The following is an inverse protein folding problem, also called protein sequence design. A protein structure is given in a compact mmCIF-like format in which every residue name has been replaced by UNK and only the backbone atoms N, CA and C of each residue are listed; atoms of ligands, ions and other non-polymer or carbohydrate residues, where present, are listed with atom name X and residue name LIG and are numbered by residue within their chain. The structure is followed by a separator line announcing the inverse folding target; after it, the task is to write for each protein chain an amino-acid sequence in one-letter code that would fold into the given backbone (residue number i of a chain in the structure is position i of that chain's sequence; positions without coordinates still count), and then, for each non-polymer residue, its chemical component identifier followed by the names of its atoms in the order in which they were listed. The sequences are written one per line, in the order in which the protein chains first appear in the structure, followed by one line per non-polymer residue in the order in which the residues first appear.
data_IF_818389040750
#
_entry.id   IF_818389040750
#
_cell.length_a   1.000
_cell.length_b   1.000
_cell.length_c   1.000
_cell.angle_alpha   90.00
_cell.angle_beta   90.00
_cell.angle_gamma   90.00
#
_symmetry.space_group_name_H-M   'P 1'
#
loop_
_entity.id
_entity.type
_entity.pdbx_description
1 polymer ?
#
# COMPACT_ATOMS: atom_id res chain seq x y z
N UNK A 1 -79.11 -63.10 12.05
CA UNK A 1 -78.07 -63.64 12.54
C UNK A 1 -76.58 -63.15 11.57
N UNK A 2 -75.83 -62.82 11.50
CA UNK A 2 -74.30 -62.37 12.83
C UNK A 2 -73.98 -61.03 12.19
N UNK A 3 -74.10 -60.17 13.54
CA UNK A 3 -72.46 -60.43 14.29
C UNK A 3 -70.97 -60.12 14.02
N UNK A 4 -70.84 -59.52 14.04
CA UNK A 4 -68.98 -59.39 14.05
C UNK A 4 -68.69 -58.04 14.04
N UNK A 5 -68.41 -56.99 15.03
CA UNK A 5 -68.07 -55.69 15.03
C UNK A 5 -67.32 -55.62 16.32
N UNK A 6 -66.28 -54.64 16.57
CA UNK A 6 -65.52 -54.53 17.70
C UNK A 6 -64.23 -55.15 18.56
N UNK A 7 -63.10 -54.79 17.69
CA UNK A 7 -61.79 -54.46 18.71
C UNK A 7 -60.89 -54.10 18.08
N UNK A 8 -60.60 -52.83 18.34
CA UNK A 8 -58.89 -52.03 17.78
C UNK A 8 -58.93 -50.09 18.50
N UNK A 9 -59.21 -50.55 19.70
CA UNK A 9 -58.79 -48.58 20.31
C UNK A 9 -58.60 -48.57 22.04
N UNK A 10 -57.20 -48.88 22.06
CA UNK A 10 -56.50 -49.13 23.31
C UNK A 10 -55.11 -48.69 23.44
N UNK A 11 -54.48 -48.55 22.19
CA UNK A 11 -52.92 -48.38 22.54
C UNK A 11 -52.56 -46.92 21.67
N UNK A 12 -52.38 -45.63 22.41
CA UNK A 12 -51.91 -44.55 21.75
C UNK A 12 -51.71 -43.70 22.58
N UNK A 13 -51.82 -43.59 24.14
CA UNK A 13 -52.07 -42.59 24.95
C UNK A 13 -50.33 -42.21 26.22
N UNK A 14 -49.24 -43.64 25.63
CA UNK A 14 -47.88 -43.51 26.77
C UNK A 14 -47.10 -42.94 25.99
N UNK A 15 -47.27 -41.94 24.66
CA UNK A 15 -45.72 -41.66 24.49
C UNK A 15 -45.56 -40.28 24.60
N UNK A 16 -46.16 -39.27 25.63
CA UNK A 16 -46.05 -37.94 25.24
C UNK A 16 -45.10 -37.89 26.53
N UNK A 17 -45.19 -38.19 27.57
CA UNK A 17 -44.79 -37.83 28.89
C UNK A 17 -42.94 -37.77 28.91
N UNK A 18 -42.48 -38.57 28.21
CA UNK A 18 -40.94 -39.08 27.92
C UNK A 18 -40.24 -37.52 27.10
N UNK A 19 -41.04 -36.97 26.41
CA UNK A 19 -40.57 -35.71 25.09
C UNK A 19 -40.00 -34.54 26.51
N UNK A 20 -40.82 -34.25 27.34
CA UNK A 20 -40.43 -32.79 28.01
C UNK A 20 -39.50 -33.05 29.14
N UNK A 21 -38.88 -33.92 29.51
CA UNK A 21 -38.09 -33.73 30.51
C UNK A 21 -36.20 -33.73 29.88
N UNK A 22 -36.47 -34.00 28.68
CA UNK A 22 -35.13 -34.21 27.62
C UNK A 22 -35.01 -32.40 27.40
N UNK A 23 -36.12 -31.66 27.24
CA UNK A 23 -35.95 -30.23 26.85
C UNK A 23 -35.30 -29.03 27.35
N UNK A 24 -36.77 -29.62 29.55
CA UNK A 24 -35.61 -29.31 30.26
C UNK A 24 -34.12 -29.23 30.27
N UNK A 25 -34.16 -30.15 30.17
CA UNK A 25 -32.38 -30.95 30.54
C UNK A 25 -31.55 -30.11 29.68
N UNK A 26 -31.62 -29.99 28.61
CA UNK A 26 -31.38 -29.32 27.10
C UNK A 26 -30.70 -27.95 27.45
N UNK A 27 -31.94 -27.28 28.30
CA UNK A 27 -31.86 -25.76 27.98
C UNK A 27 -30.89 -25.45 30.00
N UNK A 28 -30.88 -26.36 30.49
CA UNK A 28 -29.90 -25.94 31.77
C UNK A 28 -28.34 -26.23 31.46
N UNK A 29 -28.49 -27.28 30.19
CA UNK A 29 -26.87 -27.73 30.09
C UNK A 29 -26.90 -26.44 29.02
N UNK A 30 -27.77 -25.67 28.35
CA UNK A 30 -26.98 -24.55 27.79
C UNK A 30 -26.88 -23.28 28.16
N UNK A 31 -27.57 -23.13 29.68
CA UNK A 31 -27.58 -22.23 30.89
C UNK A 31 -25.90 -22.32 31.28
N UNK A 32 -25.29 -23.33 31.53
CA UNK A 32 -24.27 -23.85 31.87
C UNK A 32 -23.21 -23.75 30.92
N UNK A 33 -23.41 -24.04 29.66
CA UNK A 33 -22.48 -23.88 28.99
C UNK A 33 -22.57 -22.19 28.08
N UNK A 34 -23.34 -21.58 28.33
CA UNK A 34 -23.34 -19.91 28.26
C UNK A 34 -22.46 -19.15 29.44
N UNK A 35 -22.87 -19.64 30.67
CA UNK A 35 -22.12 -18.91 31.45
C UNK A 35 -20.88 -19.16 31.28
N UNK A 36 -20.04 -20.56 31.05
CA UNK A 36 -18.60 -20.87 30.46
C UNK A 36 -18.08 -20.07 29.19
N UNK A 37 -18.90 -19.90 28.61
CA UNK A 37 -18.81 -18.89 26.80
C UNK A 37 -18.36 -17.33 27.89
N UNK A 38 -19.34 -17.04 28.77
CA UNK A 38 -18.90 -15.22 28.81
C UNK A 38 -17.71 -16.00 29.96
N UNK A 39 -17.58 -16.45 30.74
CA UNK A 39 -15.83 -16.69 30.80
C UNK A 39 -14.68 -16.75 29.81
N UNK A 40 -15.29 -17.07 28.74
CA UNK A 40 -14.05 -17.25 27.75
C UNK A 40 -13.08 -18.94 27.83
N UNK A 41 -13.87 -19.69 28.49
CA UNK A 41 -13.92 -21.11 28.26
C UNK A 41 -14.65 -21.97 26.98
N UNK A 42 -14.55 -21.82 26.15
CA UNK A 42 -15.19 -22.23 25.08
C UNK A 42 -14.97 -23.67 24.89
N UNK A 43 -13.70 -24.28 25.55
CA UNK A 43 -13.77 -25.69 24.93
C UNK A 43 -14.63 -26.70 25.68
N UNK A 44 -15.05 -25.75 27.30
CA UNK A 44 -15.63 -26.39 28.15
C UNK A 44 -17.50 -25.76 27.70
N UNK A 45 -17.21 -24.93 27.25
CA UNK A 45 -18.94 -24.66 26.31
C UNK A 45 -19.65 -25.52 25.42
N UNK A 46 -18.11 -25.83 24.66
CA UNK A 46 -18.63 -26.66 23.69
C UNK A 46 -19.04 -28.04 24.08
N UNK A 47 -18.38 -28.58 25.08
CA UNK A 47 -18.69 -30.09 25.87
C UNK A 47 -20.33 -29.64 26.53
N UNK A 48 -20.75 -29.23 27.26
CA UNK A 48 -22.00 -28.77 27.43
C UNK A 48 -23.14 -28.42 26.52
N UNK A 49 -22.54 -27.66 25.44
CA UNK A 49 -23.61 -27.86 24.07
C UNK A 49 -23.46 -29.24 23.61
N UNK A 50 -22.31 -30.25 23.43
CA UNK A 50 -23.09 -31.55 23.28
C UNK A 50 -24.04 -31.93 23.50
N UNK A 51 -23.38 -32.04 25.46
CA UNK A 51 -24.33 -32.78 25.74
C UNK A 51 -25.99 -32.26 25.77
N UNK A 52 -25.88 -31.39 25.59
CA UNK A 52 -27.35 -30.33 24.99
C UNK A 52 -28.18 -31.29 24.12
N UNK A 53 -27.38 -31.09 23.25
CA UNK A 53 -27.65 -31.77 21.49
C UNK A 53 -28.46 -33.30 22.20
N UNK A 54 -27.65 -34.49 22.64
CA UNK A 54 -28.31 -35.32 22.77
C UNK A 54 -29.71 -35.25 23.22
N UNK A 55 -30.24 -34.43 23.98
CA UNK A 55 -31.53 -34.35 24.49
C UNK A 55 -32.27 -33.27 23.66
N UNK A 56 -31.72 -32.54 22.88
CA UNK A 56 -32.19 -31.72 21.58
C UNK A 56 -31.48 -31.40 20.67
N UNK A 57 -32.01 -33.13 19.74
CA UNK A 57 -31.02 -33.24 18.29
C UNK A 57 -31.61 -31.69 17.43
N UNK A 58 -30.61 -30.90 17.05
CA UNK A 58 -30.76 -29.91 16.35
C UNK A 58 -31.87 -28.71 16.71
N UNK A 59 -31.58 -28.05 18.26
CA UNK A 59 -32.34 -27.01 18.55
C UNK A 59 -31.59 -26.16 17.85
N UNK A 60 -31.98 -25.00 17.75
CA UNK A 60 -31.70 -23.79 17.25
C UNK A 60 -30.49 -23.28 18.04
N UNK A 61 -31.04 -23.07 19.33
CA UNK A 61 -30.07 -22.28 20.37
C UNK A 61 -28.76 -23.13 20.50
N UNK A 62 -28.47 -24.59 20.84
CA UNK A 62 -27.52 -25.02 21.14
C UNK A 62 -26.58 -25.08 19.58
N UNK A 63 -26.93 -25.37 18.81
CA UNK A 63 -26.62 -25.45 16.89
C UNK A 63 -25.90 -23.74 17.03
N UNK A 64 -26.57 -22.39 17.62
CA UNK A 64 -26.34 -21.01 17.43
C UNK A 64 -24.69 -21.14 18.42
N UNK A 65 -25.45 -21.09 20.22
CA UNK A 65 -24.09 -21.30 21.02
C UNK A 65 -22.79 -22.28 20.63
N UNK A 66 -23.25 -22.82 20.54
CA UNK A 66 -21.72 -24.15 19.79
C UNK A 66 -20.84 -23.50 18.66
N UNK A 67 -21.27 -23.32 18.06
CA UNK A 67 -21.12 -22.63 16.52
C UNK A 67 -20.37 -21.53 16.73
N UNK A 68 -20.98 -20.10 18.15
CA UNK A 68 -19.98 -19.08 18.16
C UNK A 68 -19.10 -19.09 19.33
N UNK A 69 -18.94 -20.48 19.83
CA UNK A 69 -18.02 -21.21 21.15
C UNK A 69 -17.09 -21.65 20.23
N UNK A 70 -17.37 -22.42 19.27
CA UNK A 70 -16.23 -23.06 18.12
C UNK A 70 -15.60 -22.03 17.08
N UNK A 71 -16.27 -20.78 16.73
CA UNK A 71 -15.64 -19.55 16.04
C UNK A 71 -14.78 -19.24 16.81
N UNK A 72 -15.13 -18.69 18.33
CA UNK A 72 -14.04 -17.99 19.23
C UNK A 72 -13.01 -19.16 19.55
N UNK A 73 -13.13 -20.10 19.67
CA UNK A 73 -11.43 -20.78 19.18
C UNK A 73 -10.39 -20.84 17.48
N UNK A 74 -11.63 -20.45 16.69
CA UNK A 74 -10.89 -20.78 15.24
C UNK A 74 -10.12 -19.32 14.91
N UNK A 75 -11.21 -18.10 15.65
CA UNK A 75 -10.67 -16.87 15.18
C UNK A 75 -8.95 -16.50 15.67
N UNK A 76 -8.61 -16.86 16.82
CA UNK A 76 -6.94 -16.82 17.59
C UNK A 76 -6.11 -17.06 16.80
N UNK A 77 -6.37 -18.51 16.03
CA UNK A 77 -5.65 -19.78 15.19
C UNK A 77 -5.43 -19.11 14.07
N UNK A 78 -6.02 -18.40 13.60
CA UNK A 78 -6.29 -18.15 12.31
C UNK A 78 -4.38 -17.91 11.31
N UNK A 79 -3.43 -17.38 12.18
CA UNK A 79 -1.96 -16.87 11.86
C UNK A 79 -1.08 -18.24 12.15
N UNK A 80 -1.78 -19.39 12.74
CA UNK A 80 -1.07 -20.66 13.69
C UNK A 80 -0.44 -21.55 12.22
N UNK A 81 0.95 -21.49 12.72
CA UNK A 81 1.55 -22.41 11.76
C UNK A 81 1.85 -23.52 11.97
N UNK A 82 1.84 -23.62 13.19
CA UNK A 82 2.18 -25.22 14.40
C UNK A 82 1.33 -26.34 13.67
N UNK A 83 1.24 -27.43 12.92
CA UNK A 83 0.56 -28.82 12.82
C UNK A 83 -0.44 -28.45 14.03
N UNK A 84 -0.30 -28.79 15.56
CA UNK A 84 -1.15 -29.02 16.67
C UNK A 84 -2.54 -27.93 16.80
N UNK A 85 -1.67 -26.77 16.38
CA UNK A 85 -3.11 -25.34 16.24
C UNK A 85 -3.83 -25.72 14.76
N UNK A 86 -2.88 -26.02 13.58
CA UNK A 86 -3.56 -26.02 12.62
C UNK A 86 -4.61 -27.07 12.70
N UNK A 87 -4.60 -28.26 13.13
CA UNK A 87 -5.55 -29.22 13.45
C UNK A 87 -6.68 -28.79 14.58
N UNK A 88 -6.21 -28.45 15.51
CA UNK A 88 -7.18 -27.73 16.30
C UNK A 88 -8.05 -26.81 15.74
N UNK A 89 -7.75 -25.74 15.05
CA UNK A 89 -8.51 -25.04 14.20
C UNK A 89 -9.58 -25.64 12.94
N UNK A 90 -8.60 -26.60 12.53
CA UNK A 90 -9.88 -27.48 11.65
C UNK A 90 -11.04 -28.06 12.27
N UNK A 91 -10.81 -28.62 13.00
CA UNK A 91 -11.32 -29.17 13.60
C UNK A 91 -12.90 -28.63 14.47
N UNK A 92 -12.17 -27.21 15.19
CA UNK A 92 -13.74 -26.01 15.38
C UNK A 92 -13.89 -25.66 14.18
N UNK A 93 -13.51 -25.22 13.57
CA UNK A 93 -14.19 -24.79 11.82
C UNK A 93 -15.31 -25.27 11.58
N UNK A 94 -14.56 -26.92 11.30
CA UNK A 94 -15.69 -27.93 11.20
C UNK A 94 -16.85 -27.60 11.92
N UNK A 95 -16.38 -27.83 13.27
CA UNK A 95 -17.94 -27.60 14.41
C UNK A 95 -18.31 -26.35 13.64
N UNK A 96 -17.91 -24.64 13.54
CA UNK A 96 -18.70 -23.59 13.35
C UNK A 96 -19.59 -23.93 12.08
N UNK A 97 -18.53 -24.48 11.01
CA UNK A 97 -19.40 -24.09 9.99
C UNK A 97 -20.57 -25.31 9.67
N UNK A 98 -20.85 -26.23 10.59
CA UNK A 98 -21.78 -27.28 10.43
C UNK A 98 -22.71 -27.08 10.52
N UNK A 99 -22.78 -26.03 12.35
CA UNK A 99 -23.88 -25.85 13.00
C UNK A 99 -23.79 -24.77 13.07
N UNK A 100 -23.83 -23.63 12.00
CA UNK A 100 -24.34 -22.54 11.92
C UNK A 100 -25.13 -22.62 10.14
N UNK A 101 -24.94 -24.11 9.84
CA UNK A 101 -25.48 -24.17 8.33
C UNK A 101 -26.79 -24.63 8.45
N UNK A 102 -26.58 -25.94 9.93
CA UNK A 102 -27.90 -26.80 10.48
C UNK A 102 -28.49 -25.43 10.99
N UNK A 103 -28.44 -24.66 11.68
CA UNK A 103 -28.98 -23.76 12.65
C UNK A 103 -29.80 -22.39 11.70
N UNK A 104 -29.28 -22.67 10.37
CA UNK A 104 -29.93 -21.37 9.46
C UNK A 104 -30.71 -22.63 8.60
N UNK A 105 -30.32 -23.96 8.59
CA UNK A 105 -32.04 -24.71 8.00
C UNK A 105 -32.97 -25.03 8.25
N UNK A 106 -32.52 -24.85 10.19
CA UNK A 106 -33.42 -25.39 11.15
C UNK A 106 -34.40 -23.88 11.03
N UNK A 107 -34.35 -22.96 10.54
CA UNK A 107 -35.08 -21.87 11.02
C UNK A 107 -36.27 -22.26 9.65
N UNK A 108 -37.53 -21.77 10.18
CA UNK A 108 -39.06 -21.98 10.30
C UNK A 108 -39.15 -20.98 9.02
N UNK A 109 -38.69 -19.77 9.58
CA UNK A 109 -38.50 -18.51 8.35
C UNK A 109 -37.54 -18.03 8.35
N UNK A 110 -36.58 -18.11 7.61
CA UNK A 110 -35.59 -17.32 7.02
C UNK A 110 -35.58 -15.92 6.27
N UNK A 111 -35.20 -14.78 8.02
CA UNK A 111 -35.26 -13.71 7.58
C UNK A 111 -33.68 -12.81 6.38
N UNK A 112 -33.75 -12.00 5.74
CA UNK A 112 -32.57 -11.22 5.24
C UNK A 112 -31.33 -11.46 6.42
N UNK A 113 -32.02 -10.67 7.48
CA UNK A 113 -30.99 -10.89 8.34
C UNK A 113 -30.40 -11.68 8.64
N UNK A 114 -31.15 -13.05 8.88
CA UNK A 114 -30.56 -14.54 9.56
C UNK A 114 -29.78 -14.85 8.59
N UNK A 115 -29.95 -14.59 7.10
CA UNK A 115 -29.24 -14.84 5.42
C UNK A 115 -27.88 -13.96 5.72
N UNK A 116 -27.52 -12.70 5.98
CA UNK A 116 -26.65 -12.08 6.55
C UNK A 116 -25.61 -12.27 7.51
N UNK A 117 -26.48 -13.03 8.54
CA UNK A 117 -25.64 -12.93 10.06
C UNK A 117 -25.36 -14.79 9.70
N UNK A 118 -25.53 -15.41 9.00
CA UNK A 118 -24.97 -17.15 8.89
C UNK A 118 -23.80 -17.06 8.09
N UNK A 119 -23.83 -15.90 6.30
CA UNK A 119 -23.04 -15.89 5.53
C UNK A 119 -21.81 -15.15 6.39
N UNK A 120 -21.97 -14.60 7.25
CA UNK A 120 -20.96 -13.14 7.75
C UNK A 120 -20.01 -14.25 8.74
N UNK A 121 -20.79 -14.75 9.96
CA UNK A 121 -19.94 -15.84 10.56
C UNK A 121 -19.35 -16.70 10.24
N UNK A 122 -19.60 -17.99 8.51
CA UNK A 122 -19.51 -18.70 7.78
C UNK A 122 -18.31 -18.07 6.97
N UNK A 123 -18.33 -16.86 6.53
CA UNK A 123 -17.21 -16.36 5.65
C UNK A 123 -15.81 -15.69 6.83
N UNK A 124 -15.95 -16.04 7.66
CA UNK A 124 -15.32 -15.54 8.86
C UNK A 124 -14.70 -16.42 9.58
N UNK A 125 -15.33 -18.02 9.09
CA UNK A 125 -14.66 -19.07 9.88
C UNK A 125 -13.79 -19.20 8.80
N UNK A 126 -14.21 -19.30 7.59
CA UNK A 126 -13.48 -19.96 6.00
C UNK A 126 -12.47 -19.28 6.16
N UNK A 127 -12.64 -17.90 6.69
CA UNK A 127 -11.23 -17.12 6.59
C UNK A 127 -9.98 -17.25 7.31
N UNK A 128 -10.38 -17.77 8.36
CA UNK A 128 -9.97 -17.70 9.54
C UNK A 128 -8.74 -19.34 9.41
N UNK A 129 -9.86 -20.25 9.08
CA UNK A 129 -9.42 -21.95 9.03
C UNK A 129 -8.50 -21.93 7.30
N UNK A 130 -8.71 -21.12 6.73
CA UNK A 130 -7.70 -20.90 5.39
C UNK A 130 -8.38 -21.63 4.53
N UNK A 131 -10.16 -21.73 4.42
CA UNK A 131 -10.85 -22.54 2.96
C UNK A 131 -10.65 -22.05 1.91
N UNK A 132 -9.46 -21.81 1.34
CA UNK A 132 -9.57 -21.01 0.19
C UNK A 132 -10.49 -21.63 -1.10
N UNK A 133 -10.58 -22.43 -1.14
CA UNK A 133 -11.74 -23.33 -2.58
C UNK A 133 -12.93 -22.68 -2.04
N UNK A 134 -13.61 -22.97 -1.24
CA UNK A 134 -14.96 -22.34 -0.36
C UNK A 134 -14.98 -21.04 -0.42
N UNK A 135 -14.56 -20.01 0.26
CA UNK A 135 -14.09 -18.42 -0.19
C UNK A 135 -14.25 -18.33 -1.73
N UNK A 136 -13.35 -18.89 -2.40
CA UNK A 136 -13.43 -18.23 -3.65
C UNK A 136 -14.47 -18.50 -4.74
N UNK A 137 -15.36 -19.76 -4.17
CA UNK A 137 -16.36 -20.46 -4.62
C UNK A 137 -17.64 -19.43 -4.53
N UNK A 138 -17.38 -19.45 -3.24
CA UNK A 138 -18.56 -18.61 -2.92
C UNK A 138 -18.87 -16.35 -3.36
N UNK A 139 -17.66 -16.43 -3.85
CA UNK A 139 -17.56 -15.19 -3.87
C UNK A 139 -17.77 -15.20 -5.71
N UNK A 140 -17.14 -15.90 -6.03
CA UNK A 140 -17.21 -16.53 -7.87
C UNK A 140 -19.04 -16.38 -8.05
N UNK A 141 -19.69 -17.15 -7.17
CA UNK A 141 -21.21 -17.59 -7.40
C UNK A 141 -22.08 -16.44 -6.65
N UNK A 142 -21.03 -14.73 -6.18
CA UNK A 142 -21.81 -13.97 -6.23
C UNK A 142 -21.66 -12.98 -7.26
N UNK A 143 -20.14 -13.34 -8.26
CA UNK A 143 -20.15 -12.38 -8.83
C UNK A 143 -20.77 -13.41 -10.45
N UNK A 144 -21.01 -14.10 -10.32
CA UNK A 144 -21.80 -15.01 -11.49
C UNK A 144 -23.00 -14.25 -11.44
N UNK A 145 -23.52 -14.03 -10.60
CA UNK A 145 -25.01 -13.75 -10.00
C UNK A 145 -25.11 -11.83 -10.37
N UNK A 146 -24.04 -11.53 -10.17
CA UNK A 146 -23.73 -10.32 -10.68
C UNK A 146 -22.74 -10.04 -11.14
N UNK A 147 -22.25 -9.86 -12.59
CA UNK A 147 -21.07 -9.97 -13.44
C UNK A 147 -21.35 -8.30 -13.38
N UNK A 148 -21.65 -7.13 -13.23
CA UNK A 148 -20.99 -6.01 -12.91
C UNK A 148 -20.95 -5.25 -11.68
N UNK A 149 -20.59 -6.12 -10.81
CA UNK A 149 -19.86 -6.18 -9.05
C UNK A 149 -18.31 -5.89 -9.31
N UNK A 150 -17.89 -5.43 -10.08
CA UNK A 150 -16.39 -5.26 -10.23
C UNK A 150 -15.39 -4.95 -8.76
N UNK A 151 -16.66 -4.49 -7.54
CA UNK A 151 -15.65 -4.45 -6.48
C UNK A 151 -15.53 -6.23 -5.94
N UNK A 152 -16.52 -7.13 -6.66
CA UNK A 152 -15.90 -8.34 -6.10
C UNK A 152 -14.56 -9.18 -6.67
N UNK A 153 -14.01 -8.55 -7.46
CA UNK A 153 -12.77 -8.97 -8.62
C UNK A 153 -11.88 -9.04 -7.60
N UNK A 154 -11.68 -7.70 -6.25
CA UNK A 154 -11.06 -7.51 -5.34
C UNK A 154 -10.71 -8.31 -4.52
N UNK A 155 -12.36 -8.54 -4.21
CA UNK A 155 -12.67 -9.56 -3.20
C UNK A 155 -11.48 -10.98 -3.09
N UNK A 156 -12.18 -11.56 -4.72
CA UNK A 156 -11.45 -12.75 -4.55
C UNK A 156 -9.83 -12.22 -4.64
N UNK A 157 -9.36 -11.33 -5.57
CA UNK A 157 -7.96 -11.46 -5.20
C UNK A 157 -7.30 -11.25 -4.01
N UNK A 158 -8.03 -10.57 -3.31
CA UNK A 158 -7.86 -10.52 -1.87
C UNK A 158 -7.35 -11.65 -1.02
N UNK A 159 -8.79 -12.39 -1.69
CA UNK A 159 -8.65 -13.55 -0.62
C UNK A 159 -7.85 -14.60 -1.28
N UNK A 160 -7.05 -14.64 -2.75
CA UNK A 160 -6.11 -15.47 -3.21
C UNK A 160 -4.83 -15.20 -2.32
N UNK A 161 -4.43 -13.63 -2.34
CA UNK A 161 -3.43 -13.08 -1.48
C UNK A 161 -3.05 -13.46 -0.26
N UNK A 162 -4.39 -12.66 0.66
CA UNK A 162 -4.58 -13.15 2.21
C UNK A 162 -4.79 -14.06 3.22
N UNK A 163 -5.30 -15.09 2.29
CA UNK A 163 -5.95 -16.26 2.67
C UNK A 163 -5.81 -17.33 2.19
N UNK A 164 -5.35 -17.39 0.80
CA UNK A 164 -5.03 -18.70 0.39
C UNK A 164 -3.08 -18.74 0.03
N UNK A 165 -2.42 -17.72 0.39
CA UNK A 165 -1.10 -17.43 0.00
C UNK A 165 -0.67 -18.04 -1.29
N UNK A 166 -1.55 -17.35 -2.68
CA UNK A 166 -1.59 -17.57 -3.87
C UNK A 166 -1.48 -16.46 -4.94
N UNK A 167 -0.32 -15.33 -4.55
CA UNK A 167 0.12 -14.19 -5.05
C UNK A 167 -0.69 -14.23 -6.77
N UNK A 168 -0.11 -14.68 -7.37
CA UNK A 168 -0.04 -15.56 -8.75
C UNK A 168 -1.22 -15.53 -8.72
N UNK A 169 -2.33 -16.03 -8.43
CA UNK A 169 -3.88 -15.97 -8.48
C UNK A 169 -4.75 -14.79 -8.40
N UNK A 170 -4.08 -13.97 -7.67
CA UNK A 170 -4.53 -12.61 -7.32
C UNK A 170 -4.18 -11.75 -8.24
N UNK A 171 -3.06 -11.83 -8.99
CA UNK A 171 -2.65 -11.14 -9.94
C UNK A 171 -3.37 -11.38 -11.01
N UNK A 172 -3.54 -12.58 -11.40
CA UNK A 172 -5.08 -13.28 -12.76
C UNK A 172 -5.88 -12.40 -12.63
N UNK A 173 -6.66 -12.20 -11.03
CA UNK A 173 -7.54 -11.95 -11.13
C UNK A 173 -7.62 -10.05 -11.13
N UNK A 174 -6.61 -9.06 -10.64
CA UNK A 174 -6.45 -8.22 -11.02
C UNK A 174 -6.62 -7.86 -12.21
N UNK A 175 -5.73 -8.75 -13.30
CA UNK A 175 -5.30 -8.53 -14.55
C UNK A 175 -7.23 -8.97 -15.18
N UNK A 176 -7.47 -9.83 -14.63
CA UNK A 176 -9.32 -9.82 -15.26
C UNK A 176 -9.92 -8.54 -15.04
N UNK A 177 -9.71 -7.89 -13.87
CA UNK A 177 -10.83 -7.18 -13.44
C UNK A 177 -10.46 -6.02 -14.59
N UNK A 178 -9.38 -5.54 -15.03
CA UNK A 178 -8.85 -4.69 -16.14
C UNK A 178 -9.76 -5.15 -17.70
N UNK A 179 -9.73 -6.40 -18.14
CA UNK A 179 -9.64 -6.84 -18.92
C UNK A 179 -11.65 -6.55 -19.23
N UNK A 180 -12.40 -6.47 -17.58
CA UNK A 180 -13.82 -6.83 -17.66
C UNK A 180 -14.57 -5.59 -17.30
N UNK A 181 -13.58 -4.65 -16.46
CA UNK A 181 -14.03 -3.22 -16.79
C UNK A 181 -12.78 -2.03 -16.96
N UNK A 182 -12.63 -1.97 -18.76
CA UNK A 182 -11.65 -1.33 -19.02
C UNK A 182 -11.63 -0.16 -18.98
N UNK A 183 -12.92 0.34 -18.43
CA UNK A 183 -13.37 2.08 -18.33
C UNK A 183 -13.47 2.75 -16.41
N UNK A 184 -12.82 1.40 -15.85
CA UNK A 184 -12.37 1.98 -14.12
C UNK A 184 -11.01 2.03 -14.27
N UNK A 185 -10.69 3.52 -13.60
CA UNK A 185 -9.83 4.05 -13.58
C UNK A 185 -8.76 3.21 -12.10
N UNK A 186 -9.64 2.57 -11.46
CA UNK A 186 -9.44 2.08 -10.11
C UNK A 186 -8.94 0.87 -10.39
N UNK A 187 -9.41 0.27 -11.17
CA UNK A 187 -8.99 -1.03 -11.70
C UNK A 187 -7.38 -1.11 -12.37
N UNK A 188 -7.38 -0.49 -13.31
CA UNK A 188 -6.06 -0.03 -13.63
C UNK A 188 -4.81 0.61 -12.44
N UNK A 189 -5.42 1.93 -11.66
CA UNK A 189 -4.38 2.00 -10.59
C UNK A 189 -4.12 0.96 -9.74
N UNK A 190 -4.65 -0.02 -9.58
CA UNK A 190 -4.68 -1.04 -8.71
C UNK A 190 -3.83 -2.49 -9.38
N UNK A 191 -3.82 -2.40 -10.07
CA UNK A 191 -3.03 -3.28 -11.15
C UNK A 191 -1.57 -2.82 -11.19
N UNK A 192 -1.68 -1.42 -11.81
CA UNK A 192 -0.32 -0.35 -11.73
C UNK A 192 0.17 -0.19 -10.51
N UNK A 193 -0.20 -0.24 -8.67
CA UNK A 193 0.51 -0.14 -7.65
C UNK A 193 1.01 -1.89 -7.69
N UNK A 194 0.19 -3.07 -8.09
CA UNK A 194 0.30 -4.16 -7.86
C UNK A 194 2.18 -4.43 -8.61
N UNK A 195 1.56 -4.01 -9.67
CA UNK A 195 2.93 -4.37 -10.64
C UNK A 195 4.20 -3.65 -9.89
N UNK A 196 4.15 -2.79 -9.22
CA UNK A 196 5.30 -1.49 -8.98
C UNK A 196 5.94 -2.42 -7.66
N UNK A 197 4.96 -2.97 -6.74
CA UNK A 197 5.44 -4.08 -5.91
C UNK A 197 7.10 -4.05 -5.33
N UNK A 198 7.36 -5.05 -6.98
CA UNK A 198 8.83 -5.77 -6.75
C UNK A 198 10.07 -4.09 -6.56
N UNK A 199 9.74 -3.19 -7.36
CA UNK A 199 10.34 -1.71 -7.43
C UNK A 199 10.72 -1.24 -5.86
N UNK A 200 9.69 -1.50 -4.80
CA UNK A 200 10.03 -0.84 -3.20
C UNK A 200 11.52 -1.39 -2.87
N UNK A 201 11.98 -0.01 -1.95
CA UNK A 201 13.24 -0.84 -2.13
C UNK A 201 13.30 -1.26 -0.80
N UNK A 202 14.36 -2.27 -0.30
CA UNK A 202 14.18 -2.68 0.94
C UNK A 202 14.57 -1.43 2.01
N UNK A 203 13.55 -1.42 3.00
CA UNK A 203 13.48 -0.66 3.98
C UNK A 203 15.21 -0.15 5.12
N UNK A 204 16.47 -1.43 4.63
CA UNK A 204 17.22 -1.44 5.28
C UNK A 204 18.72 -1.52 4.57
N UNK A 205 18.27 -1.32 3.05
CA UNK A 205 19.03 -1.16 2.41
C UNK A 205 19.71 0.49 1.93
N UNK A 206 18.81 1.40 2.46
CA UNK A 206 19.43 3.34 2.62
C UNK A 206 19.59 3.31 0.97
N UNK A 207 18.79 2.56 -0.12
CA UNK A 207 18.98 3.46 -1.48
C UNK A 207 17.34 3.43 -1.80
N UNK A 208 17.26 4.20 -2.75
CA UNK A 208 16.09 4.51 -2.93
C UNK A 208 15.43 3.26 -3.83
N UNK A 209 15.71 2.23 -4.48
CA UNK A 209 15.21 1.15 -5.03
C UNK A 209 15.80 0.09 -4.80
N UNK A 210 14.82 -0.78 -5.18
CA UNK A 210 15.25 -2.65 -5.15
C UNK A 210 16.16 -3.12 -5.93
N UNK A 211 17.50 -3.31 -4.94
CA UNK A 211 18.89 -3.60 -5.82
C UNK A 211 18.67 -5.30 -6.20
N UNK A 212 17.81 -6.26 -5.75
CA UNK A 212 17.85 -7.52 -6.31
C UNK A 212 17.42 -7.63 -7.62
N UNK A 213 16.71 -6.39 -8.08
CA UNK A 213 16.56 -6.50 -8.99
C UNK A 213 17.37 -5.78 -10.31
N UNK A 214 17.49 -6.59 -11.62
CA UNK A 214 18.64 -5.56 -12.44
C UNK A 214 18.10 -4.73 -12.78
N UNK A 215 18.71 -3.38 -13.65
CA UNK A 215 18.25 -2.03 -13.96
C UNK A 215 17.35 -2.15 -14.88
N UNK A 216 18.08 -3.34 -16.19
CA UNK A 216 17.04 -3.51 -17.20
C UNK A 216 15.69 -3.91 -16.83
N UNK A 217 15.34 -5.00 -16.01
CA UNK A 217 14.12 -5.23 -15.39
C UNK A 217 13.33 -3.90 -14.73
N UNK A 218 14.15 -3.48 -14.17
CA UNK A 218 13.22 -2.20 -13.30
C UNK A 218 12.80 -1.26 -14.52
N UNK A 219 13.17 -1.16 -15.30
CA UNK A 219 12.73 -0.02 -16.36
C UNK A 219 11.38 -1.28 -16.77
N UNK A 220 11.87 -2.16 -17.18
CA UNK A 220 10.21 -2.82 -17.96
C UNK A 220 9.34 -2.82 -16.90
N UNK A 221 9.48 -2.88 -15.70
CA UNK A 221 8.26 -3.20 -14.81
C UNK A 221 7.89 -1.19 -14.47
N UNK A 222 8.52 -0.45 -14.03
CA UNK A 222 8.30 0.65 -14.65
C UNK A 222 7.40 0.84 -15.85
N UNK A 223 8.19 0.72 -17.12
CA UNK A 223 7.54 0.95 -18.25
C UNK A 223 6.08 0.30 -18.08
N UNK A 224 5.32 -1.09 -18.08
CA UNK A 224 4.58 -1.73 -17.56
C UNK A 224 3.33 -0.78 -16.35
N UNK A 225 3.82 -0.15 -15.68
CA UNK A 225 3.01 0.45 -14.65
C UNK A 225 2.70 1.48 -15.59
N UNK A 226 3.51 2.36 -15.97
CA UNK A 226 3.24 3.64 -16.60
C UNK A 226 2.11 3.48 -17.75
N UNK A 227 2.10 2.23 -18.54
CA UNK A 227 1.27 1.84 -18.90
C UNK A 227 -0.47 1.82 -18.88
N UNK A 228 -0.14 1.45 -17.20
CA UNK A 228 -1.39 0.91 -16.47
C UNK A 228 -1.50 2.39 -16.06
N UNK A 229 -0.42 3.09 -15.88
CA UNK A 229 -1.61 4.48 -15.05
C UNK A 229 -1.82 5.40 -16.39
N UNK A 230 -1.32 5.08 -17.51
CA UNK A 230 -1.75 5.68 -18.42
C UNK A 230 -3.36 5.56 -19.12
N UNK A 231 -4.02 4.27 -18.74
CA UNK A 231 -5.45 4.01 -18.55
C UNK A 231 -5.81 4.07 -17.68
N UNK A 232 -5.72 4.49 -16.53
CA UNK A 232 -5.67 5.00 -15.48
C UNK A 232 -6.73 6.43 -15.44
N UNK A 233 -5.45 7.15 -15.72
CA UNK A 233 -5.74 9.12 -16.29
C UNK A 233 -6.47 9.24 -17.41
N UNK A 234 -6.36 7.74 -18.44
CA UNK A 234 -7.29 8.18 -19.72
C UNK A 234 -8.68 8.16 -19.29
N UNK A 235 -9.45 7.06 -17.94
CA UNK A 235 -10.74 7.23 -17.85
C UNK A 235 -10.90 8.38 -17.08
N UNK A 236 -9.71 8.96 -15.74
CA UNK A 236 -10.59 9.78 -15.01
C UNK A 236 -9.07 10.68 -14.69
N UNK A 237 -9.03 12.03 -15.84
CA UNK A 237 -7.94 12.88 -15.41
C UNK A 237 -7.54 13.31 -13.91
N UNK A 238 -8.65 13.70 -13.27
CA UNK A 238 -8.50 13.81 -12.17
C UNK A 238 -7.85 12.83 -10.89
N UNK A 239 -8.04 11.93 -11.47
CA UNK A 239 -7.85 10.98 -10.45
C UNK A 239 -6.05 11.41 -10.06
N UNK A 240 -5.56 11.83 -8.57
CA UNK A 240 -4.99 12.10 -8.34
C UNK A 240 -3.57 10.90 -8.29
N UNK A 241 -3.98 10.14 -7.75
CA UNK A 241 -2.97 8.56 -7.57
C UNK A 241 -2.17 8.12 -8.52
N UNK A 242 -2.88 7.91 -9.40
CA UNK A 242 -2.48 7.47 -10.89
C UNK A 242 -0.99 8.21 -11.27
N UNK A 243 -1.07 9.90 -11.19
CA UNK A 243 -0.02 11.18 -11.42
C UNK A 243 1.48 10.86 -10.40
N UNK A 244 0.81 10.35 -9.34
CA UNK A 244 1.72 10.17 -7.70
C UNK A 244 2.93 8.96 -8.14
N UNK A 245 1.94 7.85 -8.34
CA UNK A 245 2.38 6.40 -8.49
C UNK A 245 3.13 6.37 -10.48
N UNK A 246 2.77 7.12 -11.02
CA UNK A 246 3.70 7.33 -12.30
C UNK A 246 4.66 7.90 -11.96
N UNK A 247 5.13 9.15 -11.36
CA UNK A 247 6.21 10.07 -10.79
C UNK A 247 7.21 8.77 -10.11
N UNK A 248 6.66 8.53 -9.54
CA UNK A 248 7.76 7.27 -8.45
C UNK A 248 8.29 6.52 -9.68
N UNK A 249 7.31 5.70 -10.72
CA UNK A 249 7.84 4.27 -12.31
C UNK A 249 9.05 5.19 -12.72
N UNK A 250 8.97 6.47 -13.17
CA UNK A 250 9.69 7.80 -13.91
C UNK A 250 11.18 7.78 -13.10
N UNK A 251 10.81 8.17 -11.86
CA UNK A 251 11.84 7.89 -10.58
C UNK A 251 13.08 6.97 -10.82
N UNK A 252 11.96 5.41 -10.31
CA UNK A 252 12.87 4.04 -11.37
C UNK A 252 13.48 4.04 -12.10
N UNK A 253 13.06 4.59 -13.20
CA UNK A 253 13.40 4.54 -14.75
C UNK A 253 14.79 5.28 -14.27
N UNK A 254 14.80 6.29 -14.16
CA UNK A 254 15.79 7.65 -13.93
C UNK A 254 17.22 6.71 -12.87
N UNK A 255 16.88 5.89 -11.85
CA UNK A 255 17.93 5.35 -11.17
C UNK A 255 18.15 3.84 -11.49
N UNK A 256 17.28 3.51 -12.63
CA UNK A 256 18.00 2.01 -12.89
C UNK A 256 18.43 2.76 -14.66
N UNK A 257 19.30 3.77 -14.85
CA UNK A 257 19.92 4.01 -15.46
C UNK A 257 21.55 4.11 -15.54
N UNK A 258 22.32 3.21 -15.78
CA UNK A 258 24.04 2.87 -15.34
C UNK A 258 24.54 3.92 -16.45
N UNK A 259 25.86 4.64 -15.81
CA UNK A 259 26.24 5.67 -16.74
C UNK A 259 27.41 6.30 -15.56
N UNK A 260 28.24 6.22 -16.18
CA UNK A 260 29.89 7.22 -15.61
C UNK A 260 29.54 8.97 -15.72
N UNK A 261 29.74 9.55 -14.36
CA UNK A 261 29.70 11.13 -14.13
C UNK A 261 30.93 11.31 -14.40
N UNK A 262 31.77 11.79 -15.51
CA UNK A 262 31.13 12.48 -16.64
C UNK A 262 30.58 10.64 -17.73
N UNK A 263 29.88 11.06 -18.39
CA UNK A 263 29.64 10.00 -19.50
C UNK A 263 30.76 10.06 -20.36
N UNK A 264 31.29 8.64 -20.78
CA UNK A 264 32.25 8.59 -21.68
C UNK A 264 31.97 7.88 -23.12
N UNK A 265 31.18 6.66 -22.83
CA UNK A 265 30.54 6.32 -24.41
C UNK A 265 29.68 7.45 -25.00
N UNK A 266 29.42 6.97 -26.17
CA UNK A 266 27.48 7.04 -26.94
C UNK A 266 26.64 6.86 -25.84
N UNK A 267 26.84 5.11 -25.95
CA UNK A 267 26.11 4.65 -24.30
C UNK A 267 25.64 5.24 -23.49
N UNK A 268 26.36 5.67 -22.65
CA UNK A 268 26.09 6.03 -21.13
C UNK A 268 25.81 8.13 -21.75
N UNK A 269 26.49 8.33 -22.52
CA UNK A 269 25.84 9.43 -22.82
C UNK A 269 24.41 9.70 -23.43
N UNK A 270 23.61 8.74 -24.09
CA UNK A 270 22.15 8.63 -24.38
C UNK A 270 21.68 8.28 -22.80
N UNK A 271 22.65 7.28 -22.12
CA UNK A 271 21.84 6.84 -20.71
C UNK A 271 21.36 8.55 -19.84
N UNK A 272 22.25 8.93 -19.62
CA UNK A 272 22.47 10.27 -18.78
C UNK A 272 21.67 11.11 -19.17
N UNK A 273 21.03 11.34 -21.17
CA UNK A 273 19.96 12.26 -21.19
C UNK A 273 19.07 11.33 -20.88
N UNK A 274 18.75 10.34 -21.32
CA UNK A 274 17.25 9.69 -20.89
C UNK A 274 16.95 9.50 -19.51
N UNK A 275 18.20 9.94 -18.40
CA UNK A 275 17.69 9.99 -17.07
C UNK A 275 16.92 11.35 -16.46
N UNK A 276 17.56 12.30 -17.33
CA UNK A 276 17.37 13.71 -16.75
C UNK A 276 15.79 13.67 -17.72
N UNK A 277 15.64 12.67 -18.57
CA UNK A 277 14.47 13.21 -19.20
C UNK A 277 13.23 12.56 -18.61
N UNK A 278 13.73 11.19 -18.03
CA UNK A 278 12.57 10.37 -16.88
C UNK A 278 12.70 11.54 -15.87
N UNK A 279 13.55 12.44 -15.04
CA UNK A 279 12.95 13.00 -14.25
C UNK A 279 12.14 14.48 -14.51
N UNK A 280 12.51 15.04 -15.67
CA UNK A 280 11.40 16.04 -16.52
C UNK A 280 9.91 15.26 -16.45
N UNK A 281 10.14 13.70 -16.65
CA UNK A 281 8.91 13.23 -16.98
C UNK A 281 8.03 13.48 -15.47
N UNK A 282 8.93 12.65 -14.48
CA UNK A 282 8.12 12.43 -12.82
C UNK A 282 8.06 13.66 -12.70
N UNK A 283 8.09 14.92 -12.85
CA UNK A 283 8.34 16.53 -12.61
C UNK A 283 6.81 16.88 -13.11
N UNK A 284 6.49 16.62 -14.33
CA UNK A 284 5.14 16.72 -15.30
C UNK A 284 4.32 16.22 -14.48
N UNK A 285 4.12 14.62 -13.99
CA UNK A 285 3.33 14.21 -12.52
C UNK A 285 2.88 14.82 -12.33
N UNK A 286 4.20 15.15 -10.81
CA UNK A 286 3.80 15.79 -9.11
C UNK A 286 3.09 16.84 -10.32
N UNK A 287 3.23 17.70 -10.52
CA UNK A 287 3.00 19.15 -11.37
C UNK A 287 1.38 18.87 -11.97
N UNK A 288 1.06 17.73 -12.49
CA UNK A 288 -0.31 17.28 -12.64
C UNK A 288 -1.44 17.45 -11.51
N UNK A 289 -0.38 16.27 -9.99
CA UNK A 289 -0.94 16.18 -8.83
C UNK A 289 -1.25 18.13 -8.39
N UNK A 290 0.12 18.81 -8.42
CA UNK A 290 -0.37 20.01 -7.86
C UNK A 290 -1.84 20.72 -8.96
N UNK A 291 -1.83 20.71 -9.97
CA UNK A 291 -2.67 21.60 -10.92
C UNK A 291 -4.25 20.75 -9.77
N UNK A 292 -4.23 19.29 -10.21
CA UNK A 292 -5.48 18.88 -9.33
C UNK A 292 -5.38 19.12 -8.00
N UNK A 293 -4.66 19.48 -7.02
CA UNK A 293 -5.20 20.16 -5.89
C UNK A 293 -4.95 21.87 -5.78
N UNK A 294 -4.59 22.25 -6.92
CA UNK A 294 -4.78 23.54 -7.32
C UNK A 294 -3.84 24.58 -6.56
N UNK A 295 -2.90 23.32 -5.80
CA UNK A 295 -1.43 24.34 -5.71
C UNK A 295 -0.58 25.32 -6.47
N UNK A 296 -0.60 26.21 -5.96
CA UNK A 296 0.73 27.53 -6.43
C UNK A 296 1.49 27.08 -6.59
N UNK A 297 2.22 27.66 -7.90
CA UNK A 297 3.89 27.45 -8.08
C UNK A 297 4.69 27.96 -7.04
N UNK A 298 6.04 26.71 -6.33
CA UNK A 298 6.79 27.19 -5.48
C UNK A 298 7.70 28.14 -6.54
N UNK A 299 7.78 29.29 -5.38
CA UNK A 299 8.85 29.95 -5.59
C UNK A 299 10.20 30.17 -6.73
N UNK A 300 10.45 30.45 -7.67
CA UNK A 300 11.62 30.01 -8.13
C UNK A 300 12.90 30.24 -7.28
N UNK A 301 13.76 29.53 -6.49
CA UNK A 301 14.66 29.76 -5.70
C UNK A 301 15.42 30.96 -6.47
N UNK A 302 15.38 32.04 -5.92
CA UNK A 302 17.02 33.26 -6.47
C UNK A 302 18.33 32.59 -6.46
N UNK A 303 18.88 33.01 -7.62
CA UNK A 303 20.56 32.64 -6.96
C UNK A 303 20.83 33.18 -6.17
N UNK A 304 21.97 32.49 -5.85
CA UNK A 304 23.12 33.58 -4.43
C UNK A 304 23.22 34.69 -4.89
N UNK A 305 24.31 34.62 -5.81
CA UNK A 305 24.51 35.39 -6.50
C UNK A 305 23.67 36.89 -6.88
N UNK A 306 21.88 36.69 -7.53
CA UNK A 306 21.42 37.95 -7.41
C UNK A 306 20.88 38.06 -6.13
N UNK A 307 20.52 37.38 -5.14
CA UNK A 307 20.72 37.75 -3.56
C UNK A 307 21.50 38.81 -3.12
N UNK A 308 22.95 38.27 -3.36
CA UNK A 308 23.94 38.82 -2.76
C UNK A 308 24.02 40.06 -3.32
N UNK A 309 24.07 39.97 -4.64
CA UNK A 309 24.29 41.69 -5.49
C UNK A 309 23.09 42.49 -5.47
N UNK A 310 22.31 42.70 -4.25
CA UNK A 310 21.08 43.24 -4.65
C UNK A 310 20.10 42.72 -3.04
N UNK A 311 20.91 42.71 -1.97
CA UNK A 311 20.07 42.16 -0.88
C UNK A 311 18.88 43.10 -0.78
N UNK A 312 19.02 44.22 -0.48
CA UNK A 312 17.76 45.02 -0.64
C UNK A 312 16.66 45.37 -1.14
N UNK A 313 16.78 44.24 -2.33
CA UNK A 313 15.55 44.50 -3.12
C UNK A 313 15.03 42.93 -2.69
N UNK A 314 15.41 42.08 -1.66
CA UNK A 314 14.76 41.06 -1.21
C UNK A 314 14.41 41.48 0.32
N UNK A 315 14.56 42.72 1.23
CA UNK A 315 14.77 42.58 2.60
C UNK A 315 13.02 42.61 2.92
N UNK A 316 13.19 41.78 3.75
CA UNK A 316 12.01 41.31 4.24
C UNK A 316 10.89 40.99 3.18
N UNK A 317 10.92 40.23 2.53
CA UNK A 317 10.54 39.12 1.62
C UNK A 317 10.63 37.53 1.84
N UNK A 318 9.69 36.42 1.80
CA UNK A 318 10.02 35.08 1.47
C UNK A 318 10.81 34.84 0.25
N UNK A 319 12.12 34.38 0.06
CA UNK A 319 12.67 33.47 -0.75
C UNK A 319 13.08 32.35 -0.50
N UNK A 320 13.49 31.13 -1.43
CA UNK A 320 14.19 30.12 -1.47
C UNK A 320 15.27 30.82 -2.31
N UNK A 321 16.20 30.54 -2.06
CA UNK A 321 17.81 29.98 -2.07
C UNK A 321 18.40 28.70 -2.48
N UNK A 322 19.07 28.41 -3.37
CA UNK A 322 19.68 26.87 -3.85
C UNK A 322 21.26 27.50 -3.91
N UNK A 323 21.83 26.22 -3.09
CA UNK A 323 23.37 27.47 -2.36
C UNK A 323 23.82 25.87 -1.89
N UNK A 324 25.38 25.75 -2.84
CA UNK A 324 26.24 24.84 -1.41
C UNK A 324 26.89 25.61 -0.18
N UNK A 325 26.39 25.01 0.59
CA UNK A 325 26.80 25.27 2.33
C UNK A 325 28.34 25.54 2.40
N UNK A 326 29.24 26.92 3.06
CA UNK A 326 30.64 26.45 3.35
C UNK A 326 30.71 25.99 4.62
N UNK A 327 30.95 24.49 4.42
CA UNK A 327 31.41 23.61 6.00
C UNK A 327 31.74 24.37 6.68
N UNK A 328 32.91 24.74 6.89
CA UNK A 328 33.93 25.42 7.80
C UNK A 328 32.64 26.93 8.80
N UNK A 329 32.09 27.00 7.81
CA UNK A 329 31.26 28.58 8.82
C UNK A 329 30.17 27.93 9.45
N UNK A 330 29.63 26.59 9.34
CA UNK A 330 28.48 25.59 10.44
C UNK A 330 28.86 26.19 11.68
N UNK A 331 28.18 26.90 12.19
CA UNK A 331 27.97 26.98 14.40
C UNK A 331 26.99 26.80 14.86
N UNK A 332 26.50 25.96 15.37
CA UNK A 332 25.74 25.88 16.69
C UNK A 332 25.76 26.83 17.70
N UNK A 333 24.31 27.24 17.48
CA UNK A 333 23.76 28.36 19.13
C UNK A 333 22.50 27.82 19.34
N UNK A 334 22.04 28.46 20.10
CA UNK A 334 20.61 29.06 20.71
C UNK A 334 20.77 27.72 22.06
N UNK A 335 19.38 27.51 22.37
CA UNK A 335 18.93 26.96 23.69
C UNK A 335 18.76 25.59 23.14
N UNK A 336 19.12 24.69 24.40
CA UNK A 336 18.79 23.16 23.80
C UNK A 336 17.19 22.46 23.12
N UNK A 337 16.22 23.79 23.67
CA UNK A 337 14.85 23.28 22.78
C UNK A 337 14.45 24.51 21.62
N UNK A 338 15.32 24.53 21.31
CA UNK A 338 15.62 25.69 19.88
C UNK A 338 17.37 25.89 19.81
N UNK A 339 17.52 24.62 18.96
CA UNK A 339 19.15 24.90 18.48
C UNK A 339 18.46 25.44 17.17
N UNK A 340 19.75 26.38 17.03
CA UNK A 340 19.88 27.05 16.34
C UNK A 340 21.06 27.04 15.18
N UNK A 341 21.19 26.76 13.83
CA UNK A 341 22.57 26.50 13.29
C UNK A 341 22.35 27.60 11.78
N UNK A 342 23.47 28.35 12.33
CA UNK A 342 24.15 29.55 11.12
C UNK A 342 25.02 28.86 10.67
N UNK A 343 25.15 29.15 9.29
CA UNK A 343 25.89 28.98 7.81
C UNK A 343 26.04 30.31 7.08
N UNK A 344 26.98 29.52 6.33
CA UNK A 344 27.37 30.96 5.28
C UNK A 344 27.48 30.37 4.30
N UNK A 345 26.44 30.67 3.24
CA UNK A 345 26.45 30.03 1.47
C UNK A 345 27.52 30.52 0.80
N UNK A 346 27.79 29.85 -0.31
CA UNK A 346 28.50 30.46 -1.28
C UNK A 346 28.31 31.89 -2.13
N UNK A 347 28.79 32.62 -1.74
CA UNK A 347 29.05 34.48 -2.04
C UNK A 347 28.80 35.11 -0.66
N UNK A 348 28.39 34.27 0.55
CA UNK A 348 29.04 35.38 1.93
C UNK A 348 27.51 35.38 2.65
N UNK A 349 26.05 34.74 1.50
CA UNK A 349 25.26 34.81 2.24
C UNK A 349 24.65 34.12 3.76
N UNK A 350 24.59 34.66 4.57
CA UNK A 350 24.25 34.35 6.25
C UNK A 350 22.98 33.68 5.81
N UNK A 351 23.07 32.06 6.04
CA UNK A 351 21.33 31.23 6.67
C UNK A 351 21.41 30.96 8.12
N UNK A 352 20.78 31.48 8.70
CA UNK A 352 19.95 30.75 10.07
C UNK A 352 19.12 30.05 9.92
N UNK A 353 18.97 28.83 10.55
CA UNK A 353 18.43 27.63 10.30
C UNK A 353 17.58 27.72 11.91
N UNK A 354 16.26 27.84 12.01
CA UNK A 354 15.92 27.26 13.57
C UNK A 354 15.13 25.80 13.25
N UNK A 355 15.55 24.90 14.54
CA UNK A 355 14.95 23.77 14.22
C UNK A 355 13.80 23.79 15.94
N UNK A 356 12.37 23.76 15.33
CA UNK A 356 11.44 23.64 16.55
C UNK A 356 11.50 22.78 17.49
N UNK A 357 11.38 22.78 19.04
CA UNK A 357 10.86 21.34 19.44
C UNK A 357 9.84 20.63 19.35
N UNK A 358 8.69 21.78 18.55
CA UNK A 358 7.58 20.48 18.23
C UNK A 358 8.10 20.58 16.64
N UNK A 359 8.04 19.37 16.22
CA UNK A 359 7.59 18.95 14.65
C UNK A 359 6.40 18.11 15.22
N UNK A 360 5.21 18.42 14.07
CA UNK A 360 4.08 17.78 13.73
C UNK A 360 3.28 17.61 14.99
N UNK A 361 3.51 18.16 16.27
CA UNK A 361 2.52 18.20 17.28
C UNK A 361 3.19 16.80 18.34
N UNK A 362 4.07 16.74 18.01
CA UNK A 362 4.89 15.49 19.15
C UNK A 362 6.34 16.32 19.84
N UNK A 363 6.46 16.64 21.09
CA UNK A 363 7.80 16.46 21.62
C UNK A 363 8.63 15.47 21.52
N UNK A 364 9.70 16.35 20.81
CA UNK A 364 10.83 15.00 20.99
C UNK A 364 11.64 15.75 22.11
N UNK A 365 12.18 14.24 22.53
CA UNK A 365 13.45 14.38 23.80
C UNK A 365 14.50 15.45 22.88
N UNK A 366 15.40 16.15 24.18
CA UNK A 366 16.11 16.94 23.59
C UNK A 366 17.31 16.14 22.25
N UNK A 367 17.99 15.17 23.13
CA UNK A 367 18.80 14.07 22.56
C UNK A 367 18.88 13.72 21.00
N UNK A 368 17.05 13.47 20.83
CA UNK A 368 16.51 13.19 19.25
C UNK A 368 17.00 14.34 18.25
N UNK A 369 16.34 15.68 19.03
CA UNK A 369 16.52 17.19 18.27
C UNK A 369 18.18 17.42 17.82
N UNK A 370 18.98 17.18 18.91
CA UNK A 370 20.81 16.74 18.88
C UNK A 370 21.15 16.25 17.75
N UNK A 371 20.29 14.90 17.88
CA UNK A 371 21.48 14.01 16.69
C UNK A 371 20.63 14.57 15.50
N UNK A 372 19.28 14.81 15.12
CA UNK A 372 18.69 15.37 14.21
C UNK A 372 19.90 16.64 13.71
N UNK A 373 19.54 17.70 14.50
CA UNK A 373 20.56 18.51 14.03
C UNK A 373 22.03 18.22 13.83
N UNK A 374 22.71 17.22 14.27
CA UNK A 374 23.91 17.19 14.08
C UNK A 374 24.16 16.34 12.61
N UNK A 375 23.27 15.28 12.09
CA UNK A 375 22.70 14.88 11.07
C UNK A 375 22.17 15.57 9.79
N UNK A 376 21.68 16.71 9.96
CA UNK A 376 21.64 17.93 9.31
C UNK A 376 22.83 18.49 9.12
N UNK A 377 23.97 18.81 10.10
CA UNK A 377 25.03 19.31 9.73
C UNK A 377 25.93 18.42 9.07
N UNK A 378 26.51 17.19 9.68
CA UNK A 378 26.77 16.67 8.79
C UNK A 378 26.35 16.08 6.93
N UNK A 379 24.87 16.04 6.81
CA UNK A 379 24.45 16.40 5.22
C UNK A 379 25.64 17.25 4.43
N UNK A 380 25.41 18.55 4.93
CA UNK A 380 25.96 19.79 4.61
C UNK A 380 27.55 19.61 4.60
N UNK A 381 27.88 19.61 5.19
CA UNK A 381 29.39 19.06 5.61
C UNK A 381 29.92 17.94 4.49
N UNK A 382 29.34 17.08 3.53
CA UNK A 382 29.45 16.24 2.24
C UNK A 382 29.48 17.25 0.99
N UNK A 383 29.27 18.72 1.28
CA UNK A 383 29.72 19.78 0.35
C UNK A 383 28.06 19.75 -1.06
N UNK A 384 27.48 19.30 -0.01
CA UNK A 384 25.76 19.05 -0.93
C UNK A 384 25.22 20.24 -0.90
N UNK A 385 24.57 20.68 -2.13
CA UNK A 385 24.01 21.47 -2.55
C UNK A 385 22.19 21.75 -1.88
N UNK A 386 22.03 22.71 -1.12
CA UNK A 386 20.74 22.69 -0.53
C UNK A 386 19.63 23.71 -0.87
N UNK A 387 17.84 23.43 -0.23
CA UNK A 387 17.35 24.63 -1.29
C UNK A 387 16.83 25.03 0.37
N UNK A 388 17.46 26.71 0.69
CA UNK A 388 16.85 27.31 2.04
C UNK A 388 15.84 27.91 1.86
N UNK A 389 14.60 27.69 2.42
CA UNK A 389 13.14 28.98 2.26
C UNK A 389 13.50 29.43 3.54
N UNK A 390 12.99 30.98 3.53
CA UNK A 390 13.14 31.40 4.71
C UNK A 390 12.70 33.11 4.28
N UNK A 391 12.44 34.05 5.39
CA UNK A 391 12.56 35.26 5.21
C UNK A 391 13.74 35.62 5.54
N UNK A 392 14.02 36.78 4.17
CA UNK A 392 15.12 37.57 4.49
C UNK A 392 15.27 38.74 5.44
N UNK A 393 16.09 39.12 6.06
CA UNK A 393 15.98 40.04 7.01
C UNK A 393 15.85 41.28 6.51
N UNK A 394 15.69 42.60 7.67
CA UNK A 394 15.61 43.79 7.15
C UNK A 394 16.56 44.60 6.40
N UNK A 395 17.76 43.88 6.74
CA UNK A 395 19.12 44.53 6.31
C UNK A 395 19.66 43.46 5.13
N UNK A 396 19.12 42.63 4.74
CA UNK A 396 19.26 42.07 3.38
C UNK A 396 20.42 40.73 3.84
N UNK A 397 20.71 41.12 5.08
CA UNK A 397 22.36 40.18 5.07
C UNK A 397 21.99 38.78 5.73
N UNK A 398 21.00 38.32 6.41
CA UNK A 398 20.26 36.79 6.98
C UNK A 398 19.10 36.21 6.47
N UNK A 399 19.06 35.27 5.63
CA UNK A 399 17.65 34.64 5.40
C UNK A 399 17.90 33.75 6.82
N UNK A 400 16.62 33.77 7.37
CA UNK A 400 16.09 33.31 8.41
C UNK A 400 15.06 32.41 7.97
N UNK A 401 15.31 30.90 7.90
CA UNK A 401 15.25 29.82 7.32
C UNK A 401 14.61 28.78 7.79
N UNK A 402 13.27 28.33 7.43
CA UNK A 402 12.47 27.04 8.21
C UNK A 402 12.91 26.24 7.97
N UNK A 403 12.82 25.43 8.98
CA UNK A 403 13.08 24.19 9.00
C UNK A 403 12.10 23.40 8.04
N UNK A 404 11.08 23.53 8.02
CA UNK A 404 10.34 22.90 6.96
C UNK A 404 9.77 23.78 5.66
N UNK A 405 10.61 23.16 4.27
CA UNK A 405 9.71 23.47 3.20
C UNK A 405 8.43 23.59 3.18
N UNK A 406 7.57 24.54 3.22
CA UNK A 406 5.87 25.04 3.11
C UNK A 406 5.32 23.64 2.07
N UNK A 407 5.34 22.94 2.06
CA UNK A 407 4.18 21.36 2.17
C UNK A 407 3.10 22.18 1.32
N UNK A 408 3.06 23.47 0.65
CA UNK A 408 2.20 24.40 -0.42
C UNK A 408 2.04 24.69 -1.70
N UNK A 409 3.13 24.11 -2.26
CA UNK A 409 3.70 24.50 -3.41
C UNK A 409 4.14 23.67 -4.53
N UNK A 410 4.20 23.86 -5.81
CA UNK A 410 4.21 23.01 -6.58
C UNK A 410 5.92 23.21 -7.31
N UNK A 411 6.89 22.26 -6.95
CA UNK A 411 8.20 22.34 -7.38
C UNK A 411 8.85 22.66 -9.19
N UNK A 412 9.49 23.89 -9.06
CA UNK A 412 10.02 24.07 -10.12
C UNK A 412 10.18 23.00 -11.53
N UNK A 413 10.07 23.12 -12.67
CA UNK A 413 10.92 22.25 -13.67
C UNK A 413 11.93 22.22 -12.98
N UNK A 414 12.56 20.36 -13.15
CA UNK A 414 14.18 20.13 -12.94
C UNK A 414 14.87 20.88 -14.47
N UNK A 415 14.75 20.90 -15.30
CA UNK A 415 15.11 21.54 -16.75
C UNK A 415 14.40 22.26 -17.58
N UNK A 416 14.95 23.56 -17.94
CA UNK A 416 14.78 24.76 -18.37
C UNK A 416 13.87 24.08 -20.22
N UNK A 417 13.14 24.83 -20.83
CA UNK A 417 12.32 24.31 -22.06
C UNK A 417 14.03 24.61 -22.71
N UNK A 418 14.71 25.26 -22.72
CA UNK A 418 16.33 25.14 -23.61
C UNK A 418 16.90 24.42 -23.62
N UNK A 419 16.91 23.70 -22.04
CA UNK A 419 18.05 22.54 -21.49
C UNK A 419 17.09 21.54 -22.18
N UNK A 420 16.03 21.24 -22.31
CA UNK A 420 15.13 20.04 -23.10
C UNK A 420 15.34 20.20 -24.62
N UNK A 421 15.22 21.19 -25.02
CA UNK A 421 15.36 21.54 -26.49
C UNK A 421 16.90 20.86 -26.76
N UNK A 422 17.89 21.15 -26.00
CA UNK A 422 19.26 21.25 -25.93
C UNK A 422 19.22 19.55 -25.93
N UNK A 423 18.94 18.72 -24.90
CA UNK A 423 19.00 17.32 -24.85
C UNK A 423 18.41 16.67 -25.91
N UNK A 424 16.96 17.54 -26.59
CA UNK A 424 16.57 16.59 -27.38
C UNK A 424 17.21 16.29 -28.92
N UNK A 425 18.21 17.41 -29.31
CA UNK A 425 19.43 17.68 -30.23
C UNK A 425 20.71 16.97 -30.28
N UNK A 426 21.23 16.45 -29.28
CA UNK A 426 21.72 16.06 -28.94
C UNK A 426 21.78 14.49 -28.56
N UNK A 427 20.87 13.88 -28.43
CA UNK A 427 20.05 12.62 -28.14
C UNK A 427 20.08 12.32 -29.77
N UNK A 428 19.50 13.37 -30.86
CA UNK A 428 19.62 12.67 -32.10
C UNK A 428 21.43 12.94 -32.58
N UNK A 429 22.01 13.89 -32.37
CA UNK A 429 23.35 12.77 -32.45
C UNK A 429 23.82 11.89 -31.64
N UNK A 430 24.11 11.88 -30.85
CA UNK A 430 24.57 10.23 -29.84
C UNK A 430 23.67 8.77 -30.85
N UNK A 431 22.50 9.14 -31.16
CA UNK A 431 21.97 7.99 -31.76
C UNK A 431 22.66 7.88 -33.29
N UNK A 432 22.42 8.85 -33.96
CA UNK A 432 23.48 8.57 -34.69
C UNK A 432 24.81 8.26 -35.20
N UNK A 433 26.19 8.74 -33.92
CA UNK A 433 26.93 8.10 -33.43
C UNK A 433 26.58 6.33 -33.24
N UNK A 434 25.52 6.29 -32.79
CA UNK A 434 25.59 5.24 -32.23
C UNK A 434 25.35 3.63 -33.50
N UNK A 435 24.33 4.45 -34.07
CA UNK A 435 24.33 4.01 -35.46
C UNK A 435 25.41 3.81 -36.62
N UNK A 436 26.29 4.75 -36.82
CA UNK A 436 27.18 4.64 -37.06
C UNK A 436 28.27 3.59 -36.77
N UNK A 437 28.82 3.99 -35.55
CA UNK A 437 30.12 3.02 -35.07
C UNK A 437 29.42 1.55 -35.10
N UNK A 438 27.90 1.10 -35.01
CA UNK A 438 27.40 -0.33 -35.38
C UNK A 438 27.89 -0.50 -37.02
N UNK A 439 27.58 0.25 -37.62
CA UNK A 439 27.93 -0.41 -39.35
C UNK A 439 29.18 0.04 -39.42
N UNK A 440 30.40 0.79 -38.73
CA UNK A 440 31.94 0.45 -39.05
C UNK A 440 31.84 -0.93 -38.84
N UNK A 441 31.82 -0.92 -37.03
CA UNK A 441 32.41 -2.56 -36.42
C UNK A 441 31.46 -3.77 -37.36
N UNK A 442 30.40 -3.60 -38.17
CA UNK A 442 29.89 -4.82 -38.54
C UNK A 442 30.86 -4.88 -40.28
N UNK A 443 30.80 -3.48 -41.08
CA UNK A 443 32.18 -3.84 -42.34
C UNK A 443 33.36 -4.84 -41.84
N UNK A 444 33.79 -4.09 -40.36
CA UNK A 444 35.62 -4.65 -40.33
C UNK A 444 35.09 -6.25 -39.88
N UNK A 445 33.96 -6.48 -39.50
CA UNK A 445 34.12 -8.28 -39.04
C UNK A 445 33.79 -8.89 -40.62
N UNK A 446 33.07 -8.02 -41.23
CA UNK A 446 33.05 -8.93 -42.62
C UNK A 446 33.86 -8.69 -43.61
N UNK A 447 35.21 -7.80 -43.37
CA UNK A 447 36.23 -7.79 -44.32
C UNK A 447 37.07 -8.55 -43.41
N UNK A 448 37.33 -8.99 -41.95
CA UNK A 448 38.38 -10.14 -41.44
C UNK A 448 37.46 -11.61 -41.70
N UNK A 449 36.34 -11.75 -42.13
CA UNK A 449 35.20 -13.19 -42.50
C UNK A 449 35.67 -13.48 -44.02
N UNK A 450 36.23 -12.42 -44.88
CA UNK A 450 36.96 -12.58 -46.26
C UNK A 450 38.48 -13.08 -46.77
N UNK A 451 39.21 -12.87 -45.13
CA UNK A 451 40.83 -13.20 -45.24
C UNK A 451 40.73 -14.55 -44.50
#
# INVERSE_FOLDING_TARGET
MRQGTLALAVFCFASIELAGCSKIRARDLVREGNELYSDGQYEAAIQKYNEAQEHEPGGNTVLWNRACAAESLVLPLKEAENPQKLEARRKYADIALADFQAWYNGLEVKTEEDTKTAMEHRLAVLSADARCDDLVAHWQEKLKADPKAEGLYSVIARTYDDVCGKPDKAHEWYRKRTEDFPQSAQAWHTLAVREFDPLFPDPEAGIPYNADISPEERIKIADRVIGYLDNATKQDPKYRDPYVWRSMSYMQRQLARVYNDPPETAVERMQSLLAREDSMLAWKQQRAVCDIDSLPNCPVPAEVSAVVGKPQAFAGQSISVYAKVNVDSVTKGGVPTEPVVEMTLEGGLKVRQRYPSKMAGEEHPPEALAEFVEAAISRWGEGKSDTFQGKMSADGKVLEASAAPSMGCCPPPPLTPEQQAADQELKKEIQEEIESGGKRKKRRRRRRRRR
#
